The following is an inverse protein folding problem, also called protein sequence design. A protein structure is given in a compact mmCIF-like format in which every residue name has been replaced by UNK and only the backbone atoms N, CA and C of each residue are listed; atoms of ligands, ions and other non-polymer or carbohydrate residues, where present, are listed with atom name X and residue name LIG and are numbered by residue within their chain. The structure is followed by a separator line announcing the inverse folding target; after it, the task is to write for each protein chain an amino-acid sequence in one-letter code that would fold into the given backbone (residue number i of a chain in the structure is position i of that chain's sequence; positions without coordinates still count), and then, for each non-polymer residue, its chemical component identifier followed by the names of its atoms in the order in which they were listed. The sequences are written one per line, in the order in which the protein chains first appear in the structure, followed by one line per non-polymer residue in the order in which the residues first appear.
data_IF_812742258834
#
_entry.id   IF_812742258834
#
_cell.length_a   1.000
_cell.length_b   1.000
_cell.length_c   1.000
_cell.angle_alpha   90.00
_cell.angle_beta   90.00
_cell.angle_gamma   90.00
#
_symmetry.space_group_name_H-M   'P 1'
#
loop_
_entity.id
_entity.type
_entity.pdbx_description
1 polymer ?
#
# COMPACT_ATOMS: atom_id res chain seq x y z
N UNK A 1 -8.63 12.10 -4.05
CA UNK A 1 -7.83 10.49 -4.18
C UNK A 1 -8.62 9.30 -5.07
N UNK A 2 -10.33 10.04 -4.40
CA UNK A 2 -11.79 8.66 -5.18
C UNK A 2 -11.29 8.23 -6.49
N UNK A 3 -10.94 9.10 -7.29
CA UNK A 3 -11.10 9.15 -9.34
C UNK A 3 -9.76 8.54 -9.86
N UNK A 4 -8.60 8.70 -8.92
CA UNK A 4 -7.32 9.24 -9.17
C UNK A 4 -7.02 9.64 -10.09
N UNK A 5 -7.20 11.13 -10.13
CA UNK A 5 -6.90 11.95 -11.18
C UNK A 5 -5.88 12.76 -10.91
N UNK A 6 -4.70 12.14 -12.03
CA UNK A 6 -3.37 12.46 -12.44
C UNK A 6 -3.25 14.04 -12.64
N UNK A 7 -4.21 14.69 -12.75
CA UNK A 7 -3.65 16.68 -13.55
C UNK A 7 -4.14 17.06 -11.93
N UNK A 8 -4.77 16.60 -10.86
CA UNK A 8 -5.19 17.08 -9.64
C UNK A 8 -3.44 16.84 -8.78
N UNK A 9 -3.44 15.50 -9.12
CA UNK A 9 -1.74 15.06 -8.00
C UNK A 9 -0.62 16.38 -8.74
N UNK A 10 -0.38 15.74 -9.94
CA UNK A 10 0.55 16.59 -10.64
C UNK A 10 0.57 18.46 -10.00
N UNK A 11 -0.90 18.80 -10.39
CA UNK A 11 -0.70 20.43 -9.70
C UNK A 11 -0.41 20.41 -8.23
N UNK A 12 -0.66 19.28 -7.38
CA UNK A 12 -0.22 19.37 -5.99
C UNK A 12 1.67 19.16 -5.52
N UNK A 13 1.71 18.45 -6.42
CA UNK A 13 3.20 17.68 -6.78
C UNK A 13 4.24 19.38 -7.13
N UNK A 14 3.60 20.39 -8.41
CA UNK A 14 4.50 21.28 -7.76
C UNK A 14 4.40 21.82 -6.61
N UNK A 15 4.05 21.80 -6.22
CA UNK A 15 3.64 22.87 -4.52
C UNK A 15 4.92 22.29 -3.64
N UNK A 16 5.19 20.97 -3.47
CA UNK A 16 5.81 20.21 -2.86
C UNK A 16 7.50 20.10 -2.96
N UNK A 17 8.01 20.86 -1.96
CA UNK A 17 9.39 20.79 -1.54
C UNK A 17 10.30 19.57 -1.76
N UNK A 18 11.05 19.41 -2.84
CA UNK A 18 11.45 17.79 -3.05
C UNK A 18 12.35 17.42 -1.68
N UNK A 19 12.88 18.44 -1.35
CA UNK A 19 13.83 17.59 -0.02
C UNK A 19 12.94 16.80 1.11
N UNK A 20 11.61 17.70 1.28
CA UNK A 20 10.44 17.20 2.51
C UNK A 20 9.91 16.17 1.80
N UNK A 21 9.25 16.03 0.49
CA UNK A 21 8.56 14.98 -0.38
C UNK A 21 9.74 13.28 -0.01
N UNK A 22 11.21 13.88 -0.06
CA UNK A 22 11.83 12.74 0.04
C UNK A 22 11.92 12.57 1.48
N UNK A 23 11.71 13.30 2.68
CA UNK A 23 11.74 12.68 3.97
C UNK A 23 10.84 12.36 4.48
N UNK A 24 9.77 12.64 3.87
CA UNK A 24 8.36 11.43 4.14
C UNK A 24 8.86 10.47 3.51
N UNK A 25 9.05 10.38 1.97
CA UNK A 25 9.25 9.05 1.38
C UNK A 25 10.13 7.66 1.91
N UNK A 26 11.12 8.39 2.88
CA UNK A 26 12.10 7.53 3.42
C UNK A 26 11.34 7.80 4.85
N UNK A 27 10.62 8.52 5.29
CA UNK A 27 9.77 8.19 7.03
C UNK A 27 8.95 7.04 6.84
N UNK A 28 8.52 6.63 5.37
CA UNK A 28 7.54 5.04 5.48
C UNK A 28 8.65 4.38 4.35
N UNK A 29 9.77 4.79 4.72
CA UNK A 29 11.25 3.36 4.87
C UNK A 29 11.37 2.87 3.03
N UNK A 30 10.94 3.70 2.57
CA UNK A 30 11.51 4.03 1.18
C UNK A 30 13.29 4.07 1.35
N UNK A 31 14.26 3.75 0.51
CA UNK A 31 15.25 3.61 0.34
C UNK A 31 15.96 3.20 1.87
N UNK A 32 15.28 2.24 2.40
CA UNK A 32 15.88 2.06 3.97
C UNK A 32 15.30 0.52 4.24
N UNK A 33 15.64 -0.43 5.05
CA UNK A 33 15.89 -1.82 5.18
C UNK A 33 14.43 -1.70 5.79
N UNK A 34 13.61 -2.67 5.60
CA UNK A 34 12.30 -2.80 6.17
C UNK A 34 12.81 -4.05 7.59
N UNK A 35 11.39 -3.67 8.38
CA UNK A 35 11.52 -3.98 9.72
C UNK A 35 11.57 -5.59 9.97
N UNK A 36 12.07 -6.53 8.35
CA UNK A 36 11.29 -8.07 8.52
C UNK A 36 13.12 -9.00 8.56
N UNK A 37 12.63 -9.98 8.91
CA UNK A 37 13.91 -10.76 9.18
C UNK A 37 14.09 -12.14 7.80
N UNK A 38 12.99 -12.20 6.82
CA UNK A 38 12.94 -12.34 5.93
C UNK A 38 13.33 -11.93 4.70
N UNK A 39 13.83 -12.63 3.23
CA UNK A 39 14.11 -12.22 2.14
C UNK A 39 13.20 -11.25 1.44
N UNK A 40 13.60 -9.97 0.94
CA UNK A 40 13.15 -9.08 0.27
C UNK A 40 13.74 -8.17 -0.27
N UNK A 41 13.15 -7.77 -1.06
CA UNK A 41 13.56 -6.49 -2.00
C UNK A 41 13.64 -5.06 -1.31
N UNK A 42 13.98 -4.21 -1.43
CA UNK A 42 14.44 -2.75 -1.27
C UNK A 42 13.33 -2.38 -1.95
N UNK A 43 12.71 -1.02 -1.50
CA UNK A 43 11.98 -0.01 -2.34
C UNK A 43 12.34 1.21 -2.74
N UNK A 44 12.75 1.85 -4.07
CA UNK A 44 13.26 2.82 -4.17
C UNK A 44 12.42 4.27 -4.51
N UNK A 45 12.75 5.46 -4.01
CA UNK A 45 12.48 6.64 -4.57
C UNK A 45 13.62 7.83 -4.73
N UNK A 46 13.48 8.03 -5.78
CA UNK A 46 14.50 8.81 -6.31
C UNK A 46 14.39 10.22 -6.38
N UNK A 47 13.61 10.86 -6.27
CA UNK A 47 13.08 12.12 -6.02
C UNK A 47 14.18 12.94 -5.03
N UNK A 48 15.16 14.06 -5.47
CA UNK A 48 16.18 15.15 -4.38
C UNK A 48 16.35 16.27 -4.83
N UNK A 49 17.13 16.87 -4.02
CA UNK A 49 16.38 18.22 -4.01
C UNK A 49 18.03 18.97 -5.85
N UNK A 50 18.37 17.73 -5.88
CA UNK A 50 18.90 17.84 -7.52
C UNK A 50 18.34 17.48 -8.88
N UNK A 51 16.84 17.16 -8.07
CA UNK A 51 15.94 15.83 -9.30
C UNK A 51 15.56 17.04 -10.37
N UNK A 52 14.87 17.34 -11.43
CA UNK A 52 14.72 18.20 -12.45
C UNK A 52 13.28 18.43 -11.85
N UNK A 53 12.63 19.32 -12.23
CA UNK A 53 11.50 19.65 -12.08
C UNK A 53 9.94 18.94 -12.40
N UNK A 54 10.11 18.25 -13.51
CA UNK A 54 9.17 17.47 -14.64
C UNK A 54 9.61 16.20 -14.11
N UNK A 55 10.42 16.09 -13.19
CA UNK A 55 10.10 14.53 -12.73
C UNK A 55 8.88 13.89 -11.51
N UNK A 56 8.76 15.48 -10.45
CA UNK A 56 8.01 15.74 -9.86
C UNK A 56 6.60 14.94 -10.13
N UNK A 57 5.61 16.07 -11.22
CA UNK A 57 4.63 15.10 -11.49
C UNK A 57 4.36 13.84 -12.17
N UNK A 58 5.23 12.61 -12.64
CA UNK A 58 5.65 11.32 -12.83
C UNK A 58 5.62 10.62 -11.53
N UNK A 59 6.69 11.22 -10.23
CA UNK A 59 6.43 10.71 -9.03
C UNK A 59 5.23 10.66 -8.21
N UNK A 60 4.61 11.88 -8.59
CA UNK A 60 3.68 11.94 -7.44
C UNK A 60 2.02 10.95 -7.73
N UNK A 61 2.31 10.81 -9.40
CA UNK A 61 1.26 9.98 -9.40
C UNK A 61 1.00 8.53 -9.54
N UNK A 62 2.80 7.83 -9.02
CA UNK A 62 3.31 6.72 -9.46
C UNK A 62 3.84 6.29 -10.13
N UNK A 63 4.19 6.91 -11.21
CA UNK A 63 5.23 6.55 -12.15
C UNK A 63 6.66 6.82 -11.93
N UNK A 64 7.29 6.97 -13.57
CA UNK A 64 9.01 7.38 -13.18
C UNK A 64 9.52 6.18 -12.23
N UNK A 65 10.50 6.72 -11.89
CA UNK A 65 11.82 5.82 -10.97
C UNK A 65 11.54 5.44 -9.78
N UNK A 66 10.56 5.11 -9.34
CA UNK A 66 9.53 5.52 -8.12
C UNK A 66 9.35 3.52 -7.87
N UNK A 67 10.07 2.70 -7.29
CA UNK A 67 9.54 0.99 -7.15
C UNK A 67 9.00 0.88 -5.49
N UNK A 68 8.20 0.05 -5.48
CA UNK A 68 7.79 -0.14 -4.24
C UNK A 68 7.33 -2.02 -4.27
N UNK A 69 7.95 -2.53 -3.31
CA UNK A 69 7.18 -4.26 -3.20
C UNK A 69 5.94 -4.06 -2.87
N UNK A 70 5.56 -5.62 -2.96
CA UNK A 70 4.10 -5.72 -2.34
C UNK A 70 4.03 -5.79 -0.51
N UNK A 71 5.26 -5.96 -0.26
CA UNK A 71 5.56 -6.42 1.08
C UNK A 71 5.64 -5.08 2.06
N UNK A 72 6.55 -4.47 1.13
CA UNK A 72 6.63 -2.52 1.51
C UNK A 72 5.31 -1.77 1.33
N UNK A 73 4.64 -1.94 0.37
CA UNK A 73 3.27 -1.64 0.51
C UNK A 73 1.90 -2.13 1.36
N UNK A 74 1.70 -3.06 1.64
CA UNK A 74 1.49 -3.33 2.40
C UNK A 74 1.45 -2.98 4.16
N UNK A 75 2.22 -3.03 4.09
CA UNK A 75 3.53 -2.39 5.29
C UNK A 75 3.28 -0.99 6.12
N UNK A 76 2.92 -0.05 4.54
CA UNK A 76 2.69 0.95 4.64
C UNK A 76 0.78 1.33 5.28
N UNK A 77 -0.01 0.28 4.70
CA UNK A 77 -1.31 0.10 4.39
C UNK A 77 -1.42 -0.37 5.93
N UNK A 78 -1.04 -1.22 6.21
CA UNK A 78 -1.24 -1.87 7.63
C UNK A 78 -0.51 -0.48 9.27
N UNK A 79 0.13 0.21 8.70
CA UNK A 79 0.52 1.39 9.48
C UNK A 79 -0.96 2.66 9.56
N UNK A 80 -1.73 2.36 8.08
CA UNK A 80 -2.83 3.61 7.92
C UNK A 80 -3.91 2.99 8.75
N UNK A 81 -3.72 1.27 8.72
CA UNK A 81 -4.96 0.56 9.54
C UNK A 81 -4.49 0.58 11.02
N UNK A 82 -3.41 1.44 11.33
CA UNK A 82 -3.29 1.00 13.12
C UNK A 82 -2.56 2.26 13.42
N UNK A 83 -3.34 3.37 13.00
CA UNK A 83 -3.48 4.56 13.32
C UNK A 83 -1.74 5.60 13.36
N UNK A 84 -1.43 4.74 12.44
CA UNK A 84 0.00 5.86 11.75
C UNK A 84 0.91 4.76 12.48
N UNK A 85 0.75 3.50 13.18
CA UNK A 85 1.96 2.49 14.23
C UNK A 85 2.72 1.40 13.04
N UNK A 86 3.52 1.43 12.60
CA UNK A 86 4.62 0.27 12.11
C UNK A 86 4.27 -0.55 12.48
N UNK A 87 3.86 -2.14 12.69
CA UNK A 87 4.28 -3.07 12.71
C UNK A 87 5.35 -4.06 12.45
N UNK A 88 6.31 -4.78 13.15
CA UNK A 88 7.43 -5.44 12.23
C UNK A 88 6.72 -6.64 11.92
N UNK A 89 6.48 -6.69 10.62
CA UNK A 89 6.18 -7.90 9.88
C UNK A 89 7.12 -9.68 10.50
N UNK A 90 5.93 -10.29 10.56
CA UNK A 90 6.48 -11.95 11.07
C UNK A 90 5.74 -13.10 10.60
N UNK A 91 6.30 -14.04 10.19
CA UNK A 91 5.66 -15.11 10.20
C UNK A 91 5.53 -16.53 10.59
N UNK A 92 6.08 -16.41 11.30
CA UNK A 92 6.28 -17.56 12.61
C UNK A 92 5.43 -17.34 13.50
N UNK A 93 4.28 -17.97 14.08
CA UNK A 93 3.99 -18.07 15.30
C UNK A 93 4.58 -18.41 16.67
N UNK A 94 4.99 -20.04 16.51
CA UNK A 94 5.86 -20.44 17.14
C UNK A 94 6.92 -21.34 16.46
N UNK A 95 7.83 -21.69 17.43
CA UNK A 95 8.50 -22.71 17.39
C UNK A 95 8.03 -23.90 18.00
N UNK A 96 8.06 -25.08 18.16
CA UNK A 96 7.23 -26.64 18.86
C UNK A 96 8.82 -27.95 18.57
N UNK A 97 8.69 -27.86 19.74
CA UNK A 97 9.59 -29.47 19.90
C UNK A 97 8.54 -30.74 19.35
N UNK A 98 9.27 -31.54 18.98
CA UNK A 98 8.81 -33.00 18.66
C UNK A 98 7.31 -33.65 19.66
N UNK A 99 7.62 -32.97 20.61
CA UNK A 99 5.88 -33.55 21.95
C UNK A 99 4.96 -32.55 21.71
N UNK A 100 5.13 -31.40 20.95
CA UNK A 100 4.69 -30.37 20.65
C UNK A 100 4.07 -29.31 21.50
N UNK A 101 5.32 -29.15 22.74
CA UNK A 101 5.79 -28.23 23.77
C UNK A 101 6.54 -26.69 23.16
N UNK A 102 5.57 -25.95 23.17
CA UNK A 102 6.01 -24.27 22.88
C UNK A 102 7.13 -24.04 23.10
N UNK A 103 8.76 -24.14 22.42
CA UNK A 103 9.88 -23.47 23.14
C UNK A 103 10.01 -22.01 22.88
N UNK A 104 9.64 -21.44 21.60
CA UNK A 104 9.62 -20.45 21.73
C UNK A 104 7.88 -19.49 20.88
N UNK A 105 7.46 -18.80 21.09
CA UNK A 105 6.24 -17.92 20.86
C UNK A 105 6.52 -16.73 20.17
N UNK A 106 6.12 -16.15 19.11
CA UNK A 106 6.40 -14.65 18.57
C UNK A 106 5.14 -13.75 18.88
N UNK A 107 5.28 -12.97 19.04
CA UNK A 107 4.29 -12.06 19.29
C UNK A 107 4.34 -10.40 18.69
N UNK A 108 3.43 -9.46 18.41
CA UNK A 108 3.37 -8.55 17.38
C UNK A 108 4.39 -7.22 18.28
N UNK A 109 5.32 -6.89 17.61
CA UNK A 109 5.90 -5.55 17.55
C UNK A 109 6.52 -4.65 17.13
N UNK A 110 5.78 -3.43 17.52
CA UNK A 110 5.95 -2.24 17.12
C UNK A 110 7.49 -2.09 16.39
N UNK A 111 7.26 -1.30 15.05
CA UNK A 111 8.81 -1.14 14.64
C UNK A 111 8.79 0.51 14.64
N UNK A 112 7.91 1.42 14.91
CA UNK A 112 7.81 2.55 14.93
C UNK A 112 6.67 3.30 14.80
N UNK A 113 6.53 4.53 14.72
CA UNK A 113 5.41 5.77 14.35
C UNK A 113 5.30 6.27 12.93
N UNK A 114 5.30 6.12 11.86
CA UNK A 114 5.06 6.77 10.19
C UNK A 114 4.32 7.44 10.22
N UNK A 115 3.47 8.01 10.72
CA UNK A 115 2.37 9.26 10.59
C UNK A 115 2.10 9.39 11.70
N UNK A 116 1.02 10.07 12.08
CA UNK A 116 0.40 10.88 12.92
C UNK A 116 -1.60 10.23 12.82
N UNK A 117 -2.10 9.26 14.19
CA UNK A 117 -3.33 9.09 13.85
C UNK A 117 -4.52 10.30 12.77
N UNK A 118 -3.81 11.10 13.30
CA UNK A 118 -4.84 12.20 12.34
C UNK A 118 -4.82 12.51 10.84
N UNK A 119 -3.52 12.20 10.61
CA UNK A 119 -3.14 11.66 9.11
C UNK A 119 -3.61 10.63 8.78
N UNK A 120 -3.51 9.42 9.57
CA UNK A 120 -4.27 8.15 8.89
C UNK A 120 -5.24 7.98 9.21
N UNK A 121 -6.37 8.62 9.52
CA UNK A 121 -7.37 9.11 9.39
C UNK A 121 -8.31 9.70 8.40
N UNK A 122 -7.34 10.52 7.98
CA UNK A 122 -7.76 11.50 6.77
C UNK A 122 -7.48 10.88 5.43
N UNK A 123 -6.11 9.50 5.61
CA UNK A 123 -6.22 8.89 4.29
C UNK A 123 -7.04 7.94 4.11
N UNK A 124 -7.68 7.44 5.44
CA UNK A 124 -8.66 6.17 5.45
C UNK A 124 -9.99 6.70 4.72
N UNK A 125 -10.05 8.02 5.52
CA UNK A 125 -11.65 8.37 5.09
C UNK A 125 -11.53 9.11 3.40
N UNK A 126 -10.39 9.69 2.85
CA UNK A 126 -10.55 9.22 1.90
C UNK A 126 -9.94 8.21 0.35
N UNK A 127 -9.94 7.16 1.18
CA UNK A 127 -9.36 5.88 1.06
C UNK A 127 -11.13 5.34 0.62
N UNK A 128 -11.89 5.83 1.62
CA UNK A 128 -13.27 4.79 2.07
C UNK A 128 -14.05 5.08 0.15
N UNK A 129 -13.89 6.40 -0.06
CA UNK A 129 -14.01 7.27 -1.24
C UNK A 129 -13.75 6.56 -2.71
N UNK A 130 -12.60 5.74 -2.69
CA UNK A 130 -12.16 5.07 -4.04
C UNK A 130 -12.76 3.68 -4.13
N UNK A 131 -13.75 3.20 -2.98
CA UNK A 131 -14.21 1.70 -2.85
C UNK A 131 -15.55 2.08 -3.15
N UNK A 132 -16.52 3.32 -2.31
CA UNK A 132 -17.83 3.48 -2.40
C UNK A 132 -18.12 4.12 -3.96
N UNK A 133 -17.58 5.18 -4.21
CA UNK A 133 -17.76 5.43 -5.41
C UNK A 133 -16.78 5.61 -6.38
N UNK A 134 -15.75 5.66 -6.41
CA UNK A 134 -14.27 5.60 -7.09
C UNK A 134 -14.09 4.90 -8.40
N UNK A 135 -12.73 4.51 -8.19
CA UNK A 135 -12.30 3.96 -9.06
C UNK A 135 -12.25 2.52 -8.89
N UNK A 136 -12.39 1.65 -7.21
CA UNK A 136 -12.46 0.59 -6.78
C UNK A 136 -13.60 0.31 -6.90
N UNK A 137 -14.69 1.14 -6.87
CA UNK A 137 -16.60 0.94 -6.30
C UNK A 137 -17.37 -0.53 -7.48
N UNK A 138 -16.85 -0.65 -8.31
CA UNK A 138 -17.20 -1.82 -9.24
C UNK A 138 -16.84 -2.84 -8.60
N UNK A 139 -15.72 -3.31 -7.79
CA UNK A 139 -15.73 -4.26 -6.84
C UNK A 139 -15.77 -4.36 -5.51
N UNK A 140 -16.00 -2.81 -4.85
CA UNK A 140 -16.07 -2.90 -3.44
C UNK A 140 -17.39 -2.56 -3.19
N UNK A 141 -18.01 -1.81 -3.75
CA UNK A 141 -19.43 -1.09 -3.01
C UNK A 141 -20.59 -2.59 -2.74
N UNK A 142 -21.30 -2.33 -2.13
CA UNK A 142 -22.60 -2.76 -1.89
C UNK A 142 -22.18 -4.44 -1.08
N UNK A 143 -21.19 -4.45 -0.53
CA UNK A 143 -20.42 -5.54 0.73
C UNK A 143 -20.99 -5.40 1.53
N UNK A 144 -21.13 -6.66 2.13
CA UNK A 144 -21.26 -6.70 3.27
C UNK A 144 -20.66 -6.79 4.64
N UNK A 145 -19.12 -6.27 3.99
CA UNK A 145 -18.30 -5.76 4.85
C UNK A 145 -17.94 -4.32 3.98
N UNK A 146 -17.03 -3.59 5.39
CA UNK A 146 -16.85 -1.98 3.92
C UNK A 146 -14.78 -2.79 4.18
N UNK A 147 -14.55 -1.71 2.58
CA UNK A 147 -13.11 -1.91 2.33
C UNK A 147 -12.25 -0.20 2.12
N UNK A 148 -11.48 0.14 2.55
CA UNK A 148 -10.90 1.30 2.20
C UNK A 148 -9.68 0.66 1.68
N UNK A 149 -9.34 1.97 0.76
CA UNK A 149 -7.69 1.26 -0.24
C UNK A 149 -7.84 1.47 -1.84
N UNK A 150 -6.74 2.12 -2.34
CA UNK A 150 -5.99 2.59 -3.23
C UNK A 150 -5.90 2.10 -4.71
N UNK A 151 -6.38 2.07 -5.57
CA UNK A 151 -6.20 1.61 -6.92
C UNK A 151 -5.27 1.82 -8.62
N UNK A 152 -4.23 1.05 -8.04
CA UNK A 152 -3.13 1.28 -8.72
C UNK A 152 -2.51 1.12 -10.20
N UNK A 153 -2.81 1.89 -11.79
CA UNK A 153 -2.03 1.19 -12.46
C UNK A 153 -0.13 1.52 -12.55
N UNK A 154 0.04 1.01 -13.21
CA UNK A 154 2.01 1.22 -12.89
C UNK A 154 1.90 0.95 -14.52
N UNK A 155 2.06 1.62 -15.63
CA UNK A 155 3.14 1.19 -17.02
C UNK A 155 4.43 0.99 -16.40
N UNK A 156 5.12 -0.31 -17.36
CA UNK A 156 6.35 -0.39 -17.35
C UNK A 156 7.43 -0.29 -18.36
N UNK A 157 6.79 -0.16 -19.30
CA UNK A 157 7.42 -0.13 -20.86
C UNK A 157 6.85 0.99 -21.66
N UNK A 158 7.46 0.78 -22.94
CA UNK A 158 6.50 2.12 -23.95
C UNK A 158 5.30 1.55 -24.74
N UNK A 159 5.27 -0.19 -24.46
CA UNK A 159 4.49 -0.84 -24.92
C UNK A 159 2.95 -0.49 -24.53
N UNK A 160 2.87 -0.01 -23.38
CA UNK A 160 1.66 0.06 -22.79
C UNK A 160 1.12 -0.87 -21.87
N UNK A 161 2.06 -2.04 -22.00
CA UNK A 161 1.90 -3.19 -20.73
C UNK A 161 1.88 -2.27 -19.41
N UNK A 162 0.91 -3.01 -18.49
CA UNK A 162 0.82 -2.27 -17.32
C UNK A 162 0.85 -3.22 -15.93
N UNK A 163 0.87 -2.64 -15.02
CA UNK A 163 0.43 -3.53 -13.66
C UNK A 163 -0.53 -3.08 -13.13
N UNK A 164 -1.64 -3.82 -12.55
CA UNK A 164 -2.56 -3.07 -11.97
C UNK A 164 -2.33 -4.03 -10.43
N UNK A 165 -2.24 -2.89 -9.49
CA UNK A 165 -2.41 -2.81 -7.94
C UNK A 165 -3.59 -2.22 -7.45
N UNK A 166 -3.91 -3.39 -6.14
CA UNK A 166 -4.54 -2.57 -5.31
C UNK A 166 -4.07 -2.93 -4.11
N UNK A 167 -4.35 -2.05 -3.37
CA UNK A 167 -3.84 -2.02 -1.49
C UNK A 167 -4.43 -1.69 -0.74
N UNK A 168 -5.35 -2.56 0.38
CA UNK A 168 -6.58 -1.48 1.06
C UNK A 168 -6.60 -2.70 2.92
N UNK A 169 -7.89 -2.82 2.93
CA UNK A 169 -7.82 -2.99 4.37
C UNK A 169 -9.61 -2.76 5.05
N UNK A 170 -10.45 -4.25 5.42
CA UNK A 170 -11.59 -3.84 5.39
C UNK A 170 -12.12 -3.33 7.01
N UNK A 171 -13.12 -3.27 7.38
CA UNK A 171 -13.76 -2.27 8.54
C UNK A 171 -13.14 -1.44 8.82
N UNK A 172 -12.81 0.01 8.63
CA UNK A 172 -12.05 1.45 8.67
C UNK A 172 -12.15 1.48 10.01
N UNK A 173 -13.40 1.10 10.42
CA UNK A 173 -13.14 1.58 12.23
C UNK A 173 -12.71 0.70 13.50
N UNK A 174 -12.89 -0.54 12.51
CA UNK A 174 -11.97 -2.07 13.30
C UNK A 174 -11.42 -2.48 12.64
N UNK A 175 -9.93 -2.26 11.73
CA UNK A 175 -8.94 -2.91 10.61
C UNK A 175 -8.99 -4.86 10.97
N UNK A 176 -9.94 -5.46 9.90
CA UNK A 176 -9.64 -6.61 10.32
C UNK A 176 -8.16 -7.81 9.70
N UNK A 177 -8.03 -6.89 8.23
CA UNK A 177 -7.12 -7.66 7.37
C UNK A 177 -7.11 -6.63 6.36
N UNK A 178 -5.51 -6.52 5.99
CA UNK A 178 -5.04 -5.67 4.77
C UNK A 178 -4.52 -6.54 3.98
N UNK A 179 -4.72 -5.84 2.70
CA UNK A 179 -4.71 -6.90 1.42
C UNK A 179 -3.74 -5.72 0.43
N UNK A 180 -2.89 -6.38 -0.26
CA UNK A 180 -1.90 -5.78 -1.31
C UNK A 180 -1.59 -6.87 -2.38
N UNK A 181 -2.76 -6.81 -3.52
CA UNK A 181 -2.47 -7.45 -4.43
C UNK A 181 -2.09 -6.51 -5.98
N UNK A 182 -1.38 -7.10 -6.64
CA UNK A 182 -0.47 -7.09 -8.13
C UNK A 182 -0.82 -8.00 -9.32
N UNK A 183 -0.94 -7.78 -10.21
CA UNK A 183 -1.20 -8.76 -11.68
C UNK A 183 -0.49 -8.00 -12.66
N UNK A 184 0.62 -8.59 -12.95
CA UNK A 184 2.02 -8.57 -13.58
C UNK A 184 0.70 -8.20 -15.36
N UNK A 185 0.80 -7.65 -16.04
CA UNK A 185 0.67 -7.36 -17.46
C UNK A 185 -1.14 -7.45 -17.88
N UNK A 186 -1.50 -6.56 -16.71
CA UNK A 186 -3.14 -6.73 -16.64
C UNK A 186 -3.83 -6.53 -17.67
N UNK A 187 -3.12 -5.61 -18.66
CA UNK A 187 -3.90 -5.19 -19.66
C UNK A 187 -3.55 -6.41 -20.77
N UNK A 188 -2.98 -7.63 -20.59
CA UNK A 188 -2.80 -8.70 -21.22
C UNK A 188 -4.02 -9.96 -21.23
N UNK A 189 -4.00 -9.63 -19.25
CA UNK A 189 -4.59 -10.56 -18.30
C UNK A 189 -6.13 -10.58 -18.42
N UNK A 190 -6.44 -8.82 -18.24
CA UNK A 190 -7.64 -8.84 -18.21
C UNK A 190 -7.75 -8.50 -16.78
N UNK A 191 -7.23 -9.54 -16.02
CA UNK A 191 -7.22 -9.22 -14.37
C UNK A 191 -6.39 -8.13 -13.48
N UNK A 192 -7.54 -7.80 -12.74
CA UNK A 192 -6.67 -6.41 -12.10
C UNK A 192 -6.45 -6.93 -10.62
N UNK A 193 -5.39 -6.20 -10.13
CA UNK A 193 -5.06 -6.38 -8.48
C UNK A 193 -6.23 -5.72 -7.40
N UNK A 194 -7.18 -4.84 -7.81
CA UNK A 194 -8.45 -5.11 -6.99
C UNK A 194 -9.56 -5.82 -6.99
N UNK A 195 -9.67 -7.07 -8.27
CA UNK A 195 -10.13 -8.02 -8.66
C UNK A 195 -10.12 -8.96 -7.58
N UNK A 196 -8.58 -9.64 -8.07
CA UNK A 196 -7.75 -10.26 -6.84
C UNK A 196 -7.78 -10.33 -5.30
N UNK A 197 -7.90 -9.01 -4.64
CA UNK A 197 -8.09 -8.47 -3.74
C UNK A 197 -9.44 -8.42 -3.23
N UNK A 198 -10.38 -8.71 -3.68
CA UNK A 198 -11.87 -8.58 -3.54
C UNK A 198 -11.74 -10.29 -3.40
N UNK A 199 -11.50 -11.04 -3.77
CA UNK A 199 -11.51 -12.42 -3.93
C UNK A 199 -10.88 -13.01 -2.77
N UNK A 200 -10.27 -12.11 -1.90
CA UNK A 200 -9.30 -12.60 -0.59
C UNK A 200 -10.23 -12.02 0.65
N UNK A 201 -10.74 -10.84 0.55
CA UNK A 201 -11.92 -10.59 1.20
C UNK A 201 -12.80 -11.38 1.49
N UNK A 202 -13.58 -11.83 0.22
CA UNK A 202 -14.61 -12.31 0.40
C UNK A 202 -14.02 -13.62 1.07
N UNK A 203 -12.86 -14.40 0.16
CA UNK A 203 -12.57 -15.53 1.46
C UNK A 203 -12.23 -15.57 3.12
N UNK A 204 -12.15 -14.36 3.40
CA UNK A 204 -11.82 -13.84 4.37
C UNK A 204 -12.99 -14.20 5.56
N UNK A 205 -14.26 -13.24 4.82
CA UNK A 205 -15.39 -13.40 5.69
C UNK A 205 -16.42 -14.29 4.94
N UNK A 206 -15.90 -15.59 4.19
CA UNK A 206 -16.79 -16.58 3.70
C UNK A 206 -17.04 -17.65 4.76
N UNK A 207 -16.04 -17.47 6.26
CA UNK A 207 -15.71 -17.99 7.01
C UNK A 207 -16.92 -18.48 8.10
#
# INVERSE_FOLDING_TARGET
LAYSCNVSFATIGETLDKGSYRSTAEELLFNKDLPYDGVYNSSQFKISADSPDDAIPQTVIGQGDTKITPLHNAMIMSAIANDGVLMKPYTIDSIENDDGAKIKTFHPKEAGTVMTADEANILTDYMKGVCEYGTGSGYFSGLSYQVTGKTGTAEFDNEGNCNSWFVGFSNPDDPDIVVCAITEQSNVTGVTGAWVARQVFDAYYSK
#
